data_IF_794786167244
#
_entry.id   IF_794786167244
#
_cell.length_a   1.000
_cell.length_b   1.000
_cell.length_c   1.000
_cell.angle_alpha   90.00
_cell.angle_beta   90.00
_cell.angle_gamma   90.00
#
_symmetry.space_group_name_H-M   'P 1'
#
loop_
_entity.id
_entity.type
_entity.pdbx_description
1 polymer ?
#
# COMPACT_ATOMS: atom_id res chain seq x y z
N UNK A 1 15.63 1.67 -1.33
CA UNK A 1 14.11 0.78 -1.66
C UNK A 1 14.40 -0.45 -1.40
N UNK A 2 13.63 -0.90 -0.73
CA UNK A 2 13.41 -2.13 0.42
C UNK A 2 12.13 -2.48 -0.31
N UNK A 3 12.28 -4.34 -0.57
CA UNK A 3 11.00 -4.71 -0.64
C UNK A 3 10.61 -6.38 0.28
N UNK A 4 9.48 -6.52 0.52
CA UNK A 4 9.37 -7.08 1.56
C UNK A 4 7.79 -7.97 0.96
N UNK A 5 8.14 -9.47 0.69
CA UNK A 5 6.92 -10.55 0.09
C UNK A 5 5.80 -11.12 1.59
N UNK A 6 5.20 -11.29 0.77
CA UNK A 6 4.35 -11.80 2.19
C UNK A 6 4.40 -12.52 3.37
N UNK A 7 5.76 -13.56 2.54
CA UNK A 7 6.15 -14.91 4.01
C UNK A 7 7.06 -13.69 4.77
N UNK A 8 7.98 -12.65 4.19
CA UNK A 8 8.29 -11.50 5.53
C UNK A 8 7.30 -10.86 6.07
N UNK A 9 6.53 -10.80 6.45
CA UNK A 9 5.10 -10.06 6.90
C UNK A 9 4.35 -10.72 6.96
N UNK A 10 4.15 -12.17 7.42
CA UNK A 10 2.99 -13.17 7.38
C UNK A 10 2.23 -12.97 9.05
N UNK A 11 3.18 -12.49 9.93
CA UNK A 11 3.10 -12.67 11.34
C UNK A 11 3.30 -11.75 12.01
N UNK A 12 2.79 -11.05 12.95
CA UNK A 12 3.22 -9.53 13.59
C UNK A 12 4.37 -9.36 14.18
N UNK A 13 5.02 -10.79 14.29
CA UNK A 13 6.58 -10.89 15.00
C UNK A 13 7.54 -10.58 13.71
N UNK A 14 7.56 -11.14 12.68
CA UNK A 14 8.37 -11.07 11.23
C UNK A 14 7.69 -9.57 10.89
N UNK A 15 6.40 -8.76 11.04
CA UNK A 15 6.48 -7.67 11.16
C UNK A 15 7.36 -6.40 12.03
N UNK A 16 7.08 -6.66 12.81
CA UNK A 16 8.08 -6.07 13.88
C UNK A 16 9.70 -6.47 13.64
N UNK A 17 10.30 -7.43 13.36
CA UNK A 17 11.59 -7.71 12.87
C UNK A 17 11.59 -6.73 11.31
N UNK A 18 10.93 -6.91 10.37
CA UNK A 18 11.28 -5.72 9.36
C UNK A 18 11.11 -4.64 9.77
N UNK A 19 10.51 -4.06 10.82
CA UNK A 19 10.34 -2.41 11.40
C UNK A 19 11.88 -2.20 12.04
N UNK A 20 12.41 -3.18 12.79
CA UNK A 20 13.45 -2.94 13.39
C UNK A 20 14.64 -3.07 12.23
N UNK A 21 15.03 -3.70 11.15
CA UNK A 21 15.34 -3.64 9.74
C UNK A 21 15.39 -2.11 9.42
N UNK A 22 14.01 -1.73 8.73
CA UNK A 22 14.06 -0.74 7.99
C UNK A 22 14.17 0.65 8.80
N UNK A 23 14.02 0.78 10.52
CA UNK A 23 14.55 1.97 11.81
C UNK A 23 16.04 2.13 11.60
N UNK A 24 16.84 0.63 11.39
CA UNK A 24 18.25 0.54 11.62
C UNK A 24 18.82 1.17 10.53
N UNK A 25 18.35 0.62 9.18
CA UNK A 25 18.48 1.65 8.17
C UNK A 25 18.24 3.21 7.68
N UNK A 26 17.09 3.36 8.30
CA UNK A 26 16.93 4.90 8.45
C UNK A 26 17.76 5.65 9.07
N UNK A 27 18.42 5.01 10.47
CA UNK A 27 19.60 5.23 11.93
C UNK A 27 20.85 5.63 10.94
N UNK A 28 20.88 4.76 10.11
CA UNK A 28 22.06 4.65 9.15
C UNK A 28 22.20 5.91 8.55
N UNK A 29 20.95 7.19 8.00
CA UNK A 29 20.96 8.01 7.49
C UNK A 29 20.91 7.79 5.96
N UNK A 30 20.01 6.96 6.05
CA UNK A 30 19.82 6.89 4.06
C UNK A 30 17.83 6.61 4.51
N UNK A 31 17.69 7.64 3.20
CA UNK A 31 16.23 7.66 2.81
C UNK A 31 15.61 6.21 2.34
N UNK A 32 14.72 6.19 2.84
CA UNK A 32 14.22 4.62 3.23
C UNK A 32 12.55 4.52 2.64
N UNK A 33 12.30 4.24 1.01
CA UNK A 33 11.21 3.54 0.48
C UNK A 33 10.90 2.14 0.39
N UNK A 34 9.63 1.79 1.24
CA UNK A 34 9.75 0.06 1.43
C UNK A 34 8.70 -0.23 0.33
N UNK A 35 8.44 -1.13 -0.16
CA UNK A 35 7.19 -2.15 -0.93
C UNK A 35 6.89 -3.60 -0.18
N UNK A 36 5.85 -3.69 0.53
CA UNK A 36 5.70 -4.34 1.15
C UNK A 36 4.15 -5.29 0.37
N UNK A 37 4.09 -6.68 0.21
CA UNK A 37 2.75 -7.23 -0.29
C UNK A 37 1.96 -7.56 0.82
N UNK A 38 0.97 -8.24 0.88
CA UNK A 38 -0.73 -8.96 1.86
C UNK A 38 0.23 -9.96 2.46
N UNK A 39 0.07 -9.70 3.87
CA UNK A 39 0.58 -10.83 4.82
C UNK A 39 -0.07 -12.26 4.64
N UNK A 40 1.33 -12.95 4.75
CA UNK A 40 1.10 -14.64 4.24
C UNK A 40 -0.07 -15.31 3.24
N UNK A 41 -1.21 -15.72 4.16
CA UNK A 41 -2.17 -16.43 3.01
C UNK A 41 -2.77 -15.25 3.08
N UNK A 42 -3.46 -14.03 3.37
CA UNK A 42 -4.62 -13.03 3.21
C UNK A 42 -5.01 -13.31 2.17
N UNK A 43 -4.24 -13.24 1.13
CA UNK A 43 -4.90 -13.37 -0.43
C UNK A 43 -5.92 -14.45 -0.45
N UNK A 44 -5.40 -15.79 -0.53
CA UNK A 44 -5.55 -16.77 -1.30
C UNK A 44 -6.98 -17.00 -0.20
N UNK A 45 -6.76 -16.72 0.93
CA UNK A 45 -8.12 -16.78 2.16
C UNK A 45 -9.11 -15.29 1.80
N UNK A 46 -9.03 -14.48 1.00
CA UNK A 46 -9.80 -13.45 0.65
C UNK A 46 -10.36 -14.00 -0.55
N UNK A 47 -9.34 -14.58 -1.66
CA UNK A 47 -9.94 -15.37 -2.94
C UNK A 47 -10.97 -16.17 -2.59
N UNK A 48 -10.81 -17.45 -1.72
CA UNK A 48 -11.90 -17.91 -1.21
C UNK A 48 -12.71 -17.83 -0.50
N UNK A 49 -12.95 -16.75 0.03
CA UNK A 49 -14.24 -15.70 0.60
C UNK A 49 -15.13 -15.26 -0.57
N UNK A 50 -14.27 -14.65 -1.42
CA UNK A 50 -15.15 -14.22 -2.90
C UNK A 50 -15.62 -15.76 -3.42
N UNK A 51 -14.79 -16.37 -3.26
CA UNK A 51 -15.79 -17.63 -4.22
C UNK A 51 -16.68 -18.54 -3.29
N UNK A 52 -16.66 -18.79 -2.11
CA UNK A 52 -17.61 -18.57 -1.09
C UNK A 52 -19.25 -17.45 -1.12
N UNK A 53 -18.91 -16.27 -0.81
CA UNK A 53 -19.92 -15.76 -1.52
C UNK A 53 -20.75 -15.66 -2.97
N UNK A 54 -19.90 -15.55 -4.13
CA UNK A 54 -20.07 -15.52 -5.63
C UNK A 54 -19.43 -16.70 -6.31
N UNK A 55 -20.38 -17.18 -6.55
CA UNK A 55 -19.98 -18.44 -8.11
C UNK A 55 -18.83 -18.05 -9.32
N UNK A 56 -19.38 -16.58 -9.38
CA UNK A 56 -18.58 -15.87 -10.47
C UNK A 56 -18.08 -14.65 -9.61
N UNK A 57 -17.26 -14.13 -9.25
CA UNK A 57 -16.77 -12.88 -8.30
C UNK A 57 -16.49 -11.69 -9.39
N UNK A 58 -16.92 -10.71 -9.84
CA UNK A 58 -16.78 -9.90 -10.57
C UNK A 58 -15.11 -9.23 -10.94
N UNK A 59 -14.72 -9.22 -11.83
CA UNK A 59 -13.50 -8.37 -11.90
C UNK A 59 -12.86 -7.20 -10.77
N UNK A 60 -13.69 -6.15 -10.58
CA UNK A 60 -13.56 -5.00 -9.98
C UNK A 60 -13.81 -5.31 -8.61
N UNK A 61 -14.33 -5.91 -8.41
CA UNK A 61 -14.87 -6.32 -6.50
C UNK A 61 -13.65 -7.74 -6.24
N UNK A 62 -13.36 -8.57 -6.84
CA UNK A 62 -12.52 -8.82 -6.83
C UNK A 62 -10.92 -8.12 -6.33
N UNK A 63 -11.05 -7.03 -6.99
CA UNK A 63 -9.56 -6.16 -7.20
C UNK A 63 -9.88 -5.68 -5.73
N UNK A 64 -11.08 -4.93 -5.37
CA UNK A 64 -11.10 -4.20 -4.20
C UNK A 64 -10.99 -4.81 -3.40
N UNK A 65 -11.48 -6.19 -2.89
CA UNK A 65 -11.25 -7.26 -2.08
C UNK A 65 -9.70 -7.33 -1.68
N UNK A 66 -8.82 -7.94 -2.55
CA UNK A 66 -7.58 -8.32 -2.71
C UNK A 66 -6.62 -7.18 -2.47
N UNK A 67 -6.60 -5.91 -2.79
CA UNK A 67 -5.83 -4.62 -2.27
C UNK A 67 -6.52 -4.44 -0.33
N UNK A 68 -7.27 -5.01 -0.41
CA UNK A 68 -7.62 -4.72 1.33
C UNK A 68 -6.66 -5.45 2.06
N UNK A 69 -6.07 -6.89 1.76
CA UNK A 69 -5.40 -7.59 2.28
C UNK A 69 -3.91 -6.59 2.28
N UNK A 70 -3.37 -5.65 1.20
CA UNK A 70 -2.70 -4.95 0.70
C UNK A 70 -2.17 -4.01 1.94
N UNK A 71 -3.79 -3.44 2.04
CA UNK A 71 -4.10 -2.06 2.82
C UNK A 71 -3.42 -2.42 4.40
N UNK A 72 -3.69 -3.85 5.31
CA UNK A 72 -3.83 -4.07 5.88
C UNK A 72 -2.11 -4.08 6.23
N UNK A 73 -1.42 -5.08 5.54
CA UNK A 73 0.00 -5.06 5.73
C UNK A 73 0.87 -3.19 5.78
N UNK A 74 0.65 -2.84 4.74
CA UNK A 74 1.48 -1.57 5.27
C UNK A 74 0.97 -0.79 6.29
N UNK A 75 -0.57 -0.86 6.60
CA UNK A 75 -0.91 0.32 8.02
C UNK A 75 -0.11 -0.72 8.83
N UNK A 76 -0.27 -1.74 9.66
CA UNK A 76 0.66 -2.43 10.52
C UNK A 76 2.10 -2.52 10.56
N UNK A 77 2.31 -2.36 9.21
CA UNK A 77 4.21 -1.85 9.34
C UNK A 77 4.86 -0.33 9.65
N UNK A 78 3.74 0.28 9.19
CA UNK A 78 3.48 1.66 9.48
C UNK A 78 3.81 1.83 10.84
N UNK A 79 2.70 1.42 11.25
CA UNK A 79 2.22 1.22 13.07
C UNK A 79 3.69 0.89 13.73
N UNK A 80 4.40 -0.29 13.25
CA UNK A 80 5.68 -1.03 14.03
C UNK A 80 7.02 -0.12 13.92
N UNK A 81 6.52 0.48 12.95
CA UNK A 81 7.99 1.90 12.38
C UNK A 81 7.59 2.84 13.42
N UNK A 82 6.21 3.01 13.58
CA UNK A 82 6.09 4.54 14.31
C UNK A 82 6.37 4.45 16.09
N UNK A 83 6.26 3.10 16.59
CA UNK A 83 5.89 2.81 17.48
C UNK A 83 7.92 2.44 18.35
N UNK A 84 8.37 2.58 17.45
CA UNK A 84 10.05 2.65 17.29
C UNK A 84 10.67 3.81 17.02
N UNK A 85 10.01 5.26 17.24
CA UNK A 85 10.10 6.42 17.02
C UNK A 85 10.40 6.80 15.93
N UNK A 86 10.76 6.28 14.50
CA UNK A 86 10.38 6.71 13.15
C UNK A 86 9.45 7.03 12.36
N UNK A 87 8.74 8.38 11.89
CA UNK A 87 7.66 8.74 11.10
C UNK A 87 7.57 7.64 9.32
N UNK A 88 6.80 6.89 9.60
CA UNK A 88 6.15 6.21 8.32
C UNK A 88 4.82 6.65 7.89
N UNK A 89 4.57 6.45 6.33
CA UNK A 89 3.64 6.95 5.86
C UNK A 89 3.43 6.04 4.87
N UNK A 90 1.77 5.95 5.08
CA UNK A 90 1.04 4.07 3.97
C UNK A 90 0.89 5.00 2.90
N UNK A 91 1.14 4.47 1.57
CA UNK A 91 1.08 4.81 0.35
C UNK A 91 0.10 3.67 -0.40
N UNK A 92 -1.05 4.59 -1.06
CA UNK A 92 -1.80 3.02 -1.97
C UNK A 92 -0.94 3.88 -3.08
N UNK A 93 -1.60 2.91 -4.25
CA UNK A 93 -0.52 2.99 -5.44
C UNK A 93 -1.23 4.49 -6.30
N UNK A 94 -2.19 4.22 -6.46
CA UNK A 94 -2.59 5.99 -6.70
C UNK A 94 -1.98 7.17 -5.74
N UNK A 95 -1.95 7.00 -4.57
CA UNK A 95 -1.30 8.24 -3.86
C UNK A 95 0.54 8.03 -4.20
N UNK A 96 0.92 7.03 -4.51
CA UNK A 96 2.19 7.17 -4.87
C UNK A 96 2.44 7.49 -6.49
N UNK A 97 1.09 7.70 -6.78
CA UNK A 97 1.36 8.22 -8.13
C UNK A 97 1.48 7.56 -9.22
N UNK A 98 1.03 5.99 -9.26
CA UNK A 98 0.89 5.35 -10.10
C UNK A 98 -0.48 5.52 -10.59
N UNK A 99 -0.36 6.13 -12.43
CA UNK A 99 -1.70 5.62 -12.90
C UNK A 99 -1.48 4.84 -13.92
N UNK A 100 -2.81 3.77 -14.12
CA UNK A 100 -3.28 2.74 -14.90
C UNK A 100 -3.88 3.17 -15.65
N UNK A 101 -4.08 2.23 -16.68
CA UNK A 101 -5.44 1.90 -17.66
C UNK A 101 -6.53 1.53 -16.62
N UNK A 102 -7.88 1.39 -17.78
CA UNK A 102 -9.29 1.12 -16.87
C UNK A 102 -9.23 -0.72 -16.85
N UNK A 103 -8.67 -1.36 -17.40
CA UNK A 103 -8.51 -2.71 -17.45
C UNK A 103 -8.38 -3.18 -15.74
N UNK A 104 -9.27 -3.95 -15.90
CA UNK A 104 -9.30 -4.95 -14.26
C UNK A 104 -8.56 -6.09 -14.22
N UNK A 105 -7.63 -6.76 -13.73
CA UNK A 105 -6.84 -7.72 -13.26
C UNK A 105 -5.84 -7.85 -14.24
N UNK A 106 -5.73 -7.01 -15.46
CA UNK A 106 -4.50 -6.62 -16.64
C UNK A 106 -3.99 -5.05 -16.67
N UNK A 107 -4.61 -4.52 -15.68
CA UNK A 107 -3.89 -2.63 -16.29
C UNK A 107 -2.86 -2.34 -16.07
N UNK A 108 -2.40 -2.07 -17.22
CA UNK A 108 -0.70 -1.30 -17.31
C UNK A 108 -0.59 -0.05 -16.45
N UNK A 109 0.73 0.14 -16.53
CA UNK A 109 1.45 1.43 -15.66
C UNK A 109 1.04 2.49 -16.81
N UNK A 110 0.32 3.55 -16.68
CA UNK A 110 0.49 4.46 -17.92
C UNK A 110 1.67 5.48 -17.77
N UNK A 111 1.58 5.80 -16.17
CA UNK A 111 2.57 6.53 -15.41
C UNK A 111 2.88 6.72 -14.66
N UNK A 112 4.09 7.41 -14.20
CA UNK A 112 4.78 6.88 -12.11
C UNK A 112 5.10 8.53 -12.16
N UNK A 113 4.10 8.88 -11.14
CA UNK A 113 4.58 10.88 -10.62
C UNK A 113 4.56 10.42 -9.38
N UNK A 114 5.43 10.23 -8.73
CA UNK A 114 6.10 9.64 -7.79
C UNK A 114 6.18 11.27 -6.62
N UNK A 115 5.32 12.35 -7.06
CA UNK A 115 6.06 13.63 -6.31
C UNK A 115 5.69 13.55 -4.62
N UNK A 116 4.46 12.72 -3.85
CA UNK A 116 3.60 12.64 -2.66
C UNK A 116 5.02 11.93 -1.89
N UNK A 117 5.40 10.85 -2.58
CA UNK A 117 6.11 9.88 -2.17
C UNK A 117 8.09 10.34 -1.58
N UNK A 118 7.93 11.47 -3.29
CA UNK A 118 9.65 12.37 -3.09
C UNK A 118 9.65 13.27 -1.74
N UNK A 119 8.05 13.91 -1.78
CA UNK A 119 8.12 15.18 -0.46
C UNK A 119 7.96 14.40 0.89
N UNK A 120 7.23 13.63 0.68
CA UNK A 120 7.63 12.25 2.17
C UNK A 120 8.37 12.05 2.56
N UNK A 121 9.58 11.58 1.61
CA UNK A 121 10.57 11.15 1.93
C UNK A 121 11.84 12.23 2.48
N UNK A 122 11.78 13.44 1.82
CA UNK A 122 12.03 14.89 1.71
C UNK A 122 12.29 15.27 3.33
N UNK A 123 10.77 15.35 3.83
CA UNK A 123 10.12 15.25 4.83
C UNK A 123 10.78 14.35 6.27
N UNK A 124 11.78 13.69 6.17
CA UNK A 124 12.15 13.01 6.86
C UNK A 124 11.34 11.38 7.01
N UNK A 125 10.16 11.43 6.74
CA UNK A 125 9.70 10.31 6.76
C UNK A 125 9.61 8.64 5.88
N UNK A 126 9.54 7.59 6.89
CA UNK A 126 9.73 6.34 5.59
C UNK A 126 8.46 6.15 4.56
N UNK A 127 8.66 6.23 3.51
CA UNK A 127 7.57 5.91 2.91
C UNK A 127 7.01 4.55 2.37
N UNK A 128 6.28 3.80 3.17
CA UNK A 128 5.89 2.44 2.99
C UNK A 128 4.70 2.62 1.96
N UNK A 129 5.07 1.51 1.00
CA UNK A 129 3.95 1.52 -0.56
C UNK A 129 3.13 0.39 -0.71
N UNK A 130 2.47 -0.14 -0.77
CA UNK A 130 1.84 -1.71 -1.57
C UNK A 130 2.46 -1.81 -2.07
N UNK A 131 2.79 -3.31 -2.72
CA UNK A 131 3.24 -3.71 -4.10
C UNK A 131 2.18 -3.31 -4.90
N UNK A 132 2.58 -2.79 -6.52
CA UNK A 132 1.77 -3.00 -7.31
C UNK A 132 2.05 -3.62 -7.99
N UNK A 133 0.70 -4.77 -7.64
CA UNK A 133 0.46 -5.88 -8.79
C UNK A 133 -0.61 -5.31 -10.26
N UNK A 134 0.10 -5.24 -11.42
CA UNK A 134 -0.64 -4.51 -12.67
C UNK A 134 -2.17 -5.82 -12.85
N UNK A 135 -2.45 -6.50 -12.42
CA UNK A 135 -3.36 -7.75 -12.14
C UNK A 135 -4.16 -7.16 -11.41
N UNK A 136 -3.99 -6.06 -10.48
CA UNK A 136 -4.61 -5.47 -9.18
C UNK A 136 -5.12 -3.87 -8.81
N UNK A 137 -4.86 -3.53 -9.93
CA UNK A 137 -5.35 -2.13 -9.82
C UNK A 137 -6.28 -1.63 -9.70
N UNK A 138 -6.85 -1.06 -9.03
CA UNK A 138 -8.49 0.27 -8.68
C UNK A 138 -8.29 1.22 -9.56
N UNK A 139 -8.99 1.47 -10.54
CA UNK A 139 -8.70 2.81 -11.57
C UNK A 139 -10.26 3.85 -11.09
N UNK A 140 -10.75 3.32 -9.91
CA UNK A 140 -11.73 4.53 -9.49
C UNK A 140 -11.31 5.08 -7.84
N UNK A 141 -10.15 5.17 -7.77
CA UNK A 141 -9.71 6.15 -7.00
C UNK A 141 -9.03 7.17 -7.35
N UNK A 142 -9.65 8.77 -7.30
CA UNK A 142 -9.49 9.80 -7.79
C UNK A 142 -8.19 10.21 -7.58
N UNK A 143 -7.54 11.11 -8.19
CA UNK A 143 -6.19 11.34 -7.65
C UNK A 143 -6.37 12.75 -6.71
N UNK A 144 -5.79 12.93 -5.84
CA UNK A 144 -6.30 13.78 -4.61
C UNK A 144 -6.03 15.48 -5.42
N UNK A 145 -7.03 16.45 -5.11
CA UNK A 145 -6.78 17.21 -5.86
C UNK A 145 -5.61 17.97 -4.95
N UNK A 146 -4.98 18.87 -5.84
CA UNK A 146 -3.94 19.86 -5.67
C UNK A 146 -4.39 20.57 -4.66
N UNK A 147 -2.94 20.74 -3.56
CA UNK A 147 -3.27 20.89 -1.83
C UNK A 147 -3.42 22.33 -1.82
N UNK A 148 -4.75 23.17 -2.34
CA UNK A 148 -5.57 24.43 -1.60
C UNK A 148 -6.30 23.97 -0.60
N UNK A 149 -5.66 24.56 0.38
CA UNK A 149 -6.22 24.69 1.85
C UNK A 149 -7.80 25.02 2.24
N UNK A 150 -8.40 23.90 2.09
CA UNK A 150 -9.32 23.61 2.71
C UNK A 150 -10.12 22.12 2.58
N UNK A 151 -10.11 21.22 3.62
CA UNK A 151 -10.78 20.03 3.39
C UNK A 151 -11.91 19.75 2.90
N UNK A 152 -12.47 19.21 2.04
CA UNK A 152 -13.88 18.80 1.97
C UNK A 152 -14.70 17.85 2.63
N UNK A 153 -15.29 18.29 3.24
CA UNK A 153 -16.41 17.59 4.27
C UNK A 153 -16.85 16.78 3.01
N UNK A 154 -16.93 15.39 3.82
CA UNK A 154 -17.87 14.08 2.92
C UNK A 154 -19.14 14.43 3.16
N UNK A 155 -20.03 14.83 2.60
CA UNK A 155 -21.51 14.63 2.49
C UNK A 155 -22.35 13.40 3.32
N UNK A 156 -22.55 13.03 4.29
CA UNK A 156 -23.32 11.78 4.63
C UNK A 156 -24.60 11.78 3.64
N UNK A 157 -24.72 10.82 2.87
CA UNK A 157 -25.91 9.85 2.86
C UNK A 157 -25.86 8.51 3.22
#
# INVERSE_FOLDING_TARGET
MQKYGGTSVADPDRIKAVADHIVATRQSGQDVVVVVSAMGKTTDDLERLAHEVSTVPSGREMDMLLTAGERISIALLCMAIIDRGEHAVSFTGSQAGILTDTAHRKAKILEVKADRLRESVAEGSIAVQRRFDARRACPSCPPPAPTSSRSPVCPRR
#
